data_IF_411096116095
#
_entry.id   IF_411096116095
#
_cell.length_a   1.000
_cell.length_b   1.000
_cell.length_c   1.000
_cell.angle_alpha   90.00
_cell.angle_beta   90.00
_cell.angle_gamma   90.00
#
_symmetry.space_group_name_H-M   'P 1'
#
loop_
_entity.id
_entity.type
_entity.pdbx_description
1 polymer ?
#
# COMPACT_ATOMS: atom_id res chain seq x y z
N UNK A 1 46.71 -20.57 14.11
CA UNK A 1 45.53 -20.76 14.48
C UNK A 1 45.38 -20.00 13.15
N UNK A 2 43.85 -20.29 12.71
CA UNK A 2 43.64 -19.69 11.62
C UNK A 2 42.37 -19.30 11.82
N UNK A 3 41.95 -18.49 12.16
CA UNK A 3 40.69 -17.19 12.31
C UNK A 3 39.51 -17.32 10.60
N UNK A 4 39.03 -18.25 10.51
CA UNK A 4 38.14 -18.27 10.04
C UNK A 4 36.92 -17.24 9.96
N UNK A 5 36.80 -16.12 9.36
CA UNK A 5 35.70 -14.81 9.58
C UNK A 5 34.82 -15.85 8.55
N UNK A 6 33.54 -16.38 9.32
CA UNK A 6 32.13 -16.47 8.68
C UNK A 6 31.32 -15.91 8.53
N UNK A 7 31.40 -14.92 7.54
CA UNK A 7 30.62 -14.07 7.45
C UNK A 7 29.17 -14.96 7.38
N UNK A 8 28.11 -14.39 8.33
CA UNK A 8 26.48 -15.22 8.05
C UNK A 8 26.07 -14.40 7.39
N UNK A 9 25.51 -15.47 6.32
CA UNK A 9 24.84 -14.95 5.31
C UNK A 9 23.38 -14.38 5.68
N UNK A 10 22.95 -13.95 5.73
CA UNK A 10 21.72 -12.98 6.07
C UNK A 10 20.53 -12.93 4.92
N UNK A 11 19.94 -13.86 4.74
CA UNK A 11 18.56 -13.38 4.05
C UNK A 11 17.42 -12.62 4.38
N UNK A 12 17.54 -11.86 2.91
CA UNK A 12 16.52 -10.87 3.29
C UNK A 12 15.15 -11.34 2.16
N UNK A 13 14.03 -11.06 3.14
CA UNK A 13 12.63 -11.21 2.14
C UNK A 13 12.64 -9.76 1.27
N UNK A 14 12.38 -9.70 0.07
CA UNK A 14 12.52 -8.22 -0.71
C UNK A 14 10.87 -8.70 -1.21
N UNK A 15 10.55 -7.35 -0.84
CA UNK A 15 9.34 -6.92 -2.22
C UNK A 15 9.99 -5.36 -2.74
N UNK A 16 9.50 -6.15 -4.25
CA UNK A 16 9.35 -4.83 -5.13
C UNK A 16 8.31 -4.35 -5.82
N UNK A 17 8.06 -3.10 -5.45
CA UNK A 17 7.29 -2.35 -6.03
C UNK A 17 7.53 -0.96 -6.86
N UNK A 18 7.19 -0.98 -8.26
CA UNK A 18 7.01 -0.50 -9.17
C UNK A 18 6.00 0.17 -9.98
N UNK A 19 5.40 1.76 -9.85
CA UNK A 19 4.71 2.50 -9.87
C UNK A 19 4.89 2.84 -11.57
N UNK A 20 3.34 2.48 -12.26
CA UNK A 20 3.50 2.77 -13.79
C UNK A 20 3.05 4.03 -14.52
N UNK A 21 2.82 4.55 -13.30
CA UNK A 21 2.72 6.51 -14.07
C UNK A 21 3.70 6.96 -13.77
N UNK A 22 4.21 6.68 -12.83
CA UNK A 22 5.44 7.37 -11.88
C UNK A 22 5.08 8.51 -10.76
N UNK A 23 3.86 8.42 -10.50
CA UNK A 23 3.29 9.32 -9.72
C UNK A 23 2.73 8.61 -8.62
N UNK A 24 2.91 9.11 -7.77
CA UNK A 24 2.06 8.61 -6.15
C UNK A 24 1.29 9.76 -5.43
N UNK A 25 0.21 9.09 -5.11
CA UNK A 25 -1.14 10.01 -4.64
C UNK A 25 -1.22 9.88 -3.03
N UNK A 26 -0.31 8.53 -2.46
CA UNK A 26 -1.04 8.49 -1.21
C UNK A 26 -0.69 9.55 -0.10
N UNK A 27 -1.49 10.10 0.89
CA UNK A 27 -1.37 10.62 1.88
C UNK A 27 -1.06 10.15 3.31
N UNK A 28 -0.10 10.92 3.99
CA UNK A 28 -0.32 10.35 5.52
C UNK A 28 -1.28 11.33 6.78
N UNK A 29 -0.66 10.91 7.52
CA UNK A 29 -2.25 11.61 8.48
C UNK A 29 -2.33 12.86 9.16
N UNK A 30 -0.91 13.59 8.55
CA UNK A 30 -1.14 14.87 8.49
C UNK A 30 -1.35 15.49 7.12
N UNK A 31 -2.13 14.66 6.37
CA UNK A 31 -2.66 15.04 4.94
C UNK A 31 -1.55 15.34 3.94
N UNK A 32 -0.52 15.51 3.92
CA UNK A 32 1.02 15.41 3.57
C UNK A 32 1.17 14.29 2.62
N UNK A 33 1.55 14.26 0.97
CA UNK A 33 2.29 13.08 1.02
C UNK A 33 2.77 12.47 1.02
N UNK A 34 3.02 11.14 1.17
CA UNK A 34 3.63 10.17 2.21
C UNK A 34 4.52 9.29 1.03
N UNK A 35 6.33 9.74 1.40
CA UNK A 35 6.87 8.89 0.61
C UNK A 35 8.28 8.93 1.14
N UNK A 36 8.44 7.37 1.61
CA UNK A 36 8.28 6.04 0.96
C UNK A 36 6.94 6.06 1.00
N UNK A 37 6.27 4.87 0.52
CA UNK A 37 4.46 4.37 0.95
C UNK A 37 5.05 4.06 2.16
N UNK A 38 4.56 3.99 3.04
CA UNK A 38 4.71 3.32 4.42
C UNK A 38 4.59 1.54 4.42
N UNK A 39 4.98 1.14 5.54
CA UNK A 39 5.16 -0.35 5.83
C UNK A 39 3.83 -1.16 5.64
N UNK A 40 2.85 -0.18 6.42
CA UNK A 40 1.48 -0.22 6.80
C UNK A 40 0.88 -0.07 5.49
N UNK A 41 1.21 0.29 4.77
CA UNK A 41 -0.17 0.63 3.61
C UNK A 41 0.34 -0.26 2.41
N UNK A 42 1.86 -0.81 2.22
CA UNK A 42 2.07 -2.17 1.93
C UNK A 42 1.31 -3.52 2.28
N UNK A 43 0.77 -3.58 3.68
CA UNK A 43 0.82 -4.89 4.08
C UNK A 43 -1.05 -4.64 4.11
N UNK A 44 -1.63 -3.00 3.82
CA UNK A 44 -3.07 -2.88 3.68
C UNK A 44 -3.27 -3.48 1.96
N UNK A 45 -2.55 -3.44 1.14
CA UNK A 45 -2.33 -4.09 -0.08
C UNK A 45 -2.05 -5.28 -0.07
N UNK A 46 -1.22 -5.81 0.74
CA UNK A 46 -1.16 -7.42 0.56
C UNK A 46 -2.30 -8.02 0.86
N UNK A 47 -2.82 -7.48 2.20
CA UNK A 47 -3.87 -8.06 2.68
C UNK A 47 -5.46 -8.54 2.05
N UNK A 48 -5.23 -6.72 0.55
CA UNK A 48 -6.46 -6.87 -0.43
C UNK A 48 -5.80 -7.77 -1.34
N UNK A 49 -4.91 -8.44 -1.41
CA UNK A 49 -4.48 -9.15 -2.79
C UNK A 49 -4.51 -9.91 -2.28
N UNK A 50 -4.00 -10.97 -1.27
CA UNK A 50 -4.64 -12.31 -0.28
C UNK A 50 -6.30 -12.46 -0.48
N UNK A 51 -7.27 -11.26 -0.16
CA UNK A 51 -8.41 -11.91 -0.40
C UNK A 51 -9.10 -11.72 -1.82
N UNK A 52 -8.67 -11.11 -3.03
CA UNK A 52 -8.95 -10.75 -4.52
C UNK A 52 -8.76 -12.41 -4.84
N UNK A 53 -7.12 -12.71 -4.39
CA UNK A 53 -6.83 -14.43 -4.75
C UNK A 53 -7.92 -15.20 -4.31
N UNK A 54 -8.13 -15.21 -3.21
CA UNK A 54 -9.67 -16.30 -3.15
C UNK A 54 -10.84 -16.13 -3.62
N UNK A 55 -11.43 -14.81 -3.71
CA UNK A 55 -12.33 -14.37 -4.49
C UNK A 55 -13.60 -13.74 -3.13
N UNK A 56 -13.81 -14.86 -1.86
CA UNK A 56 -14.55 -14.10 -0.47
C UNK A 56 -13.51 -14.73 0.58
N UNK A 57 -13.01 -13.44 0.97
CA UNK A 57 -12.07 -13.83 2.23
C UNK A 57 -11.13 -13.89 2.47
N UNK A 58 -10.02 -14.87 3.19
CA UNK A 58 -8.34 -14.42 3.22
C UNK A 58 -8.39 -16.04 4.23
N UNK A 59 -7.85 -16.96 2.91
CA UNK A 59 -7.74 -18.80 3.49
C UNK A 59 -6.65 -18.50 4.75
N UNK A 60 -6.86 -19.87 5.38
CA UNK A 60 -6.27 -20.13 7.08
C UNK A 60 -4.73 -19.59 6.62
N UNK A 61 -3.92 -20.53 5.12
CA UNK A 61 -2.84 -20.12 4.97
C UNK A 61 -2.20 -18.64 4.50
N UNK A 62 -3.02 -17.88 3.84
CA UNK A 62 -2.92 -16.62 3.79
C UNK A 62 -3.08 -15.84 4.84
N UNK A 63 -3.62 -15.77 5.87
CA UNK A 63 -3.73 -15.35 6.91
C UNK A 63 -2.68 -15.43 7.84
N UNK A 64 -2.26 -16.89 7.88
CA UNK A 64 -0.99 -17.17 8.40
C UNK A 64 -0.20 -16.71 8.09
N UNK A 65 0.46 -16.43 6.74
CA UNK A 65 1.52 -15.83 6.43
C UNK A 65 1.31 -14.35 6.19
N UNK A 66 0.21 -13.64 6.71
CA UNK A 66 -0.09 -12.07 7.15
C UNK A 66 0.23 -11.72 8.35
N UNK A 67 -0.05 -12.94 9.54
CA UNK A 67 0.31 -12.93 10.66
C UNK A 67 1.85 -12.76 11.19
N UNK A 68 2.16 -13.38 10.29
CA UNK A 68 4.01 -13.91 10.49
C UNK A 68 4.30 -12.96 10.11
N UNK A 69 3.99 -11.85 9.10
CA UNK A 69 4.95 -10.69 8.60
C UNK A 69 4.30 -9.87 9.55
N UNK A 70 2.99 -9.16 10.23
CA UNK A 70 2.79 -8.08 11.00
C UNK A 70 3.68 -8.42 12.24
N UNK A 71 3.98 -9.60 12.80
CA UNK A 71 4.19 -10.39 13.95
C UNK A 71 5.83 -10.42 14.11
N UNK A 72 6.44 -9.60 13.06
CA UNK A 72 7.99 -9.37 12.60
C UNK A 72 8.44 -8.25 13.56
N UNK A 73 9.21 -8.55 14.52
CA UNK A 73 9.56 -7.74 15.62
C UNK A 73 10.49 -6.34 15.03
N UNK A 74 10.76 -6.51 13.69
CA UNK A 74 11.64 -5.38 13.25
C UNK A 74 11.17 -5.08 11.58
N UNK A 75 10.80 -3.89 11.09
CA UNK A 75 10.31 -3.21 10.37
C UNK A 75 11.15 -3.61 9.27
N UNK A 76 10.79 -3.32 7.32
CA UNK A 76 11.45 -3.89 6.92
C UNK A 76 12.62 -2.30 6.67
N UNK A 77 13.22 -2.47 6.31
CA UNK A 77 14.57 -1.44 5.19
C UNK A 77 13.67 -1.10 3.75
N UNK A 78 13.80 -0.07 3.60
CA UNK A 78 13.23 0.62 2.89
C UNK A 78 13.98 1.56 1.55
N UNK A 79 14.16 0.90 0.45
CA UNK A 79 15.12 1.63 -0.65
C UNK A 79 13.61 2.20 -1.71
N UNK A 80 14.43 3.54 -1.59
CA UNK A 80 13.36 4.27 -2.64
C UNK A 80 14.19 5.15 -3.46
N UNK A 81 13.33 5.53 -4.60
CA UNK A 81 13.72 6.33 -5.12
C UNK A 81 13.30 7.95 -5.58
N UNK A 82 14.01 8.95 -5.51
CA UNK A 82 13.82 10.50 -5.23
C UNK A 82 12.30 10.74 -5.53
N UNK A 83 11.53 11.40 -4.90
CA UNK A 83 10.49 11.64 -5.47
C UNK A 83 9.85 13.59 -5.25
N UNK A 84 9.51 14.19 -6.03
CA UNK A 84 8.93 15.29 -5.88
C UNK A 84 7.72 15.88 -5.94
N UNK A 85 7.46 16.67 -5.46
CA UNK A 85 5.60 17.53 -5.41
C UNK A 85 5.24 18.10 -6.69
N UNK A 86 4.67 17.73 -7.06
CA UNK A 86 3.51 18.40 -8.61
C UNK A 86 2.75 19.54 -8.15
N UNK A 87 2.51 20.19 -9.17
CA UNK A 87 1.88 21.74 -9.32
C UNK A 87 0.64 20.97 -8.88
N UNK A 88 0.27 19.61 -8.84
CA UNK A 88 -1.34 19.27 -8.79
C UNK A 88 -1.93 19.34 -10.16
N UNK A 89 -3.31 18.59 -9.70
CA UNK A 89 -4.24 18.74 -11.04
C UNK A 89 -5.56 18.68 -10.05
N UNK A 90 -6.45 19.11 -10.90
CA UNK A 90 -7.82 19.32 -10.66
C UNK A 90 -9.05 17.67 -10.94
N UNK A 91 -9.54 17.14 -10.06
CA UNK A 91 -10.76 15.82 -10.09
C UNK A 91 -12.05 16.23 -9.80
N UNK A 92 -13.00 16.06 -11.04
CA UNK A 92 -14.43 16.33 -10.51
C UNK A 92 -14.88 15.13 -9.90
N UNK A 93 -15.11 14.72 -8.43
CA UNK A 93 -15.62 12.95 -8.15
C UNK A 93 -17.08 13.23 -7.78
N UNK A 94 -17.94 12.69 -8.55
CA UNK A 94 -19.53 12.29 -7.49
C UNK A 94 -19.54 12.08 -6.24
N UNK A 95 -20.03 13.44 -5.82
CA UNK A 95 -20.68 13.45 -4.67
C UNK A 95 -21.75 12.72 -4.63
N UNK A 96 -21.80 12.17 -2.70
CA UNK A 96 -23.37 11.32 -2.59
C UNK A 96 -24.44 11.82 -3.55
N UNK A 97 -24.31 11.40 -4.79
CA UNK A 97 -25.33 11.21 -5.69
C UNK A 97 -26.46 10.80 -5.20
N UNK A 98 -26.40 9.89 -5.29
CA UNK A 98 -27.76 8.79 -4.74
C UNK A 98 -28.68 9.61 -4.25
N UNK A 99 -28.38 10.16 -2.93
CA UNK A 99 -29.45 10.66 -1.67
C UNK A 99 -29.52 11.77 -2.67
N UNK A 100 -29.01 12.80 -3.12
CA UNK A 100 -29.58 14.19 -3.68
C UNK A 100 -30.71 13.53 -4.97
N UNK A 101 -30.05 12.61 -5.96
CA UNK A 101 -30.82 12.53 -7.02
C UNK A 101 -32.47 11.68 -6.06
N UNK A 102 -32.55 11.13 -4.99
CA UNK A 102 -33.82 10.73 -4.50
C UNK A 102 -34.33 11.68 -3.29
N UNK A 103 -33.80 12.65 -3.38
CA UNK A 103 -34.17 13.95 -3.04
C UNK A 103 -35.23 15.08 -3.85
N UNK A 104 -34.56 15.12 -5.28
CA UNK A 104 -35.09 15.32 -5.93
C UNK A 104 -35.99 14.80 -6.83
N UNK A 105 -36.18 13.97 -6.85
CA UNK A 105 -37.37 13.06 -7.50
C UNK A 105 -38.53 12.99 -5.97
N UNK A 106 -38.03 12.84 -5.04
CA UNK A 106 -38.64 12.83 -4.04
C UNK A 106 -39.90 14.43 -4.05
N UNK A 107 -38.76 15.23 -4.67
CA UNK A 107 -39.73 16.64 -4.73
C UNK A 107 -40.00 16.82 -6.22
N UNK A 108 -40.55 15.77 -6.55
CA UNK A 108 -40.98 16.41 -8.09
C UNK A 108 -40.24 16.21 -9.63
N UNK A 109 -38.64 16.18 -9.20
CA UNK A 109 -37.85 16.51 -10.38
C UNK A 109 -37.60 15.49 -11.36
N UNK A 110 -37.46 15.36 -12.47
CA UNK A 110 -36.81 14.58 -13.08
C UNK A 110 -35.48 14.53 -14.32
N UNK A 111 -34.83 13.87 -14.79
CA UNK A 111 -34.37 14.00 -15.84
C UNK A 111 -34.82 14.68 -16.98
N UNK A 112 -36.14 14.07 -17.31
CA UNK A 112 -36.88 14.70 -18.61
C UNK A 112 -37.43 16.21 -18.84
N UNK A 113 -37.57 16.56 -17.44
CA UNK A 113 -39.01 17.35 -17.29
C UNK A 113 -38.03 18.92 -17.40
N UNK A 114 -38.85 19.54 -18.55
CA UNK A 114 -38.19 20.67 -19.44
C UNK A 114 -38.86 21.91 -17.85
N UNK A 115 -39.37 21.75 -17.10
CA UNK A 115 -39.59 22.83 -15.75
C UNK A 115 -39.28 22.40 -14.85
N UNK A 116 -38.99 21.44 -14.28
CA UNK A 116 -38.29 21.17 -13.05
C UNK A 116 -37.38 19.65 -13.54
N UNK A 117 -36.31 20.30 -14.03
CA UNK A 117 -35.00 19.55 -14.33
C UNK A 117 -34.28 18.69 -13.12
N UNK A 118 -33.67 17.99 -12.53
CA UNK A 118 -32.61 17.58 -11.74
C UNK A 118 -31.12 18.42 -12.28
N UNK A 119 -30.86 19.03 -11.43
CA UNK A 119 -29.79 19.88 -11.77
C UNK A 119 -28.27 19.33 -11.40
N UNK A 120 -27.48 18.47 -12.60
CA UNK A 120 -26.44 17.50 -12.19
C UNK A 120 -25.22 18.49 -11.27
N UNK A 121 -25.21 20.03 -12.28
CA UNK A 121 -24.05 20.41 -11.97
C UNK A 121 -23.78 20.74 -10.80
N UNK A 122 -24.85 20.39 -9.78
CA UNK A 122 -24.70 20.79 -8.50
C UNK A 122 -23.75 19.14 -7.60
N UNK A 123 -23.51 18.39 -8.59
CA UNK A 123 -22.93 17.26 -7.75
C UNK A 123 -21.43 16.82 -8.22
N UNK A 124 -20.92 17.93 -8.40
CA UNK A 124 -19.68 17.60 -9.28
C UNK A 124 -18.68 18.23 -7.62
N UNK A 125 -18.11 17.38 -6.81
CA UNK A 125 -17.20 17.95 -6.26
C UNK A 125 -15.56 17.98 -6.67
N UNK A 126 -15.19 19.51 -6.63
CA UNK A 126 -13.90 19.53 -7.01
C UNK A 126 -13.06 19.22 -5.75
N UNK A 127 -11.97 18.30 -6.14
CA UNK A 127 -10.63 17.28 -5.55
C UNK A 127 -9.81 18.13 -6.31
N UNK A 128 -8.72 19.15 -5.26
CA UNK A 128 -7.33 19.40 -6.13
C UNK A 128 -6.71 18.14 -5.36
N UNK A 129 -5.81 17.73 -6.31
CA UNK A 129 -4.86 16.28 -6.15
C UNK A 129 -3.28 16.84 -6.23
N UNK A 130 -2.05 16.73 -5.59
CA UNK A 130 -1.05 17.05 -5.59
C UNK A 130 -0.53 15.80 -5.33
N UNK A 131 0.00 14.54 -6.39
CA UNK A 131 0.90 13.55 -6.50
C UNK A 131 2.49 14.27 -6.13
N UNK A 132 2.95 13.33 -5.93
CA UNK A 132 4.62 13.40 -5.76
C UNK A 132 4.93 12.47 -7.44
N UNK A 133 6.02 13.15 -7.92
CA UNK A 133 6.44 12.50 -9.05
C UNK A 133 7.83 11.59 -8.92
N UNK A 134 7.50 10.60 -9.19
CA UNK A 134 8.96 9.84 -9.18
C UNK A 134 9.62 9.69 -9.64
N UNK A 135 10.95 9.85 -9.53
CA UNK A 135 12.31 10.05 -10.25
C UNK A 135 13.12 8.28 -10.24
N UNK A 136 13.80 7.84 -11.66
CA UNK A 136 14.62 6.70 -12.15
C UNK A 136 13.35 5.84 -12.37
N UNK A 137 13.14 4.75 -11.86
CA UNK A 137 12.54 3.19 -12.32
C UNK A 137 10.96 3.85 -11.30
N UNK A 138 10.91 4.56 -10.58
CA UNK A 138 9.50 4.81 -9.85
C UNK A 138 9.31 3.43 -8.68
N UNK A 139 10.63 3.24 -8.06
CA UNK A 139 10.55 1.65 -7.62
C UNK A 139 10.79 2.20 -5.83
N UNK A 140 9.93 1.21 -5.03
CA UNK A 140 10.59 1.14 -3.62
C UNK A 140 10.53 -0.55 -3.45
N UNK A 141 11.79 -0.45 -2.82
CA UNK A 141 11.68 -2.05 -2.42
C UNK A 141 11.95 -1.95 -1.16
N UNK A 142 11.30 -2.98 -0.09
CA UNK A 142 11.07 -3.24 1.20
C UNK A 142 11.79 -4.77 1.71
N UNK A 143 12.80 -4.86 1.99
CA UNK A 143 13.44 -5.55 2.60
C UNK A 143 13.19 -5.93 4.26
N UNK A 144 12.86 -7.27 4.11
CA UNK A 144 12.96 -7.83 5.42
C UNK A 144 13.92 -9.01 6.30
N UNK A 145 15.25 -8.40 7.15
CA UNK A 145 15.74 -9.77 7.60
C UNK A 145 14.86 -10.82 8.41
N UNK A 146 15.01 -12.30 8.45
CA UNK A 146 13.84 -13.13 8.68
C UNK A 146 14.86 -14.38 9.19
N UNK A 147 14.67 -15.42 10.26
CA UNK A 147 14.96 -16.49 10.27
C UNK A 147 14.78 -17.71 9.28
N UNK A 148 15.28 -18.36 8.94
CA UNK A 148 14.88 -19.24 7.82
C UNK A 148 14.26 -19.72 8.45
N UNK A 149 14.19 -21.03 9.33
CA UNK A 149 13.13 -21.59 10.15
C UNK A 149 11.79 -21.11 10.18
N UNK A 150 11.70 -20.05 10.03
CA UNK A 150 9.60 -19.59 10.28
C UNK A 150 9.60 -19.28 8.54
N UNK A 151 10.36 -18.83 7.79
CA UNK A 151 10.30 -18.40 6.65
C UNK A 151 9.66 -19.23 5.82
N UNK A 152 10.15 -20.66 6.00
CA UNK A 152 10.34 -21.57 4.86
C UNK A 152 8.77 -21.73 5.12
N UNK A 153 7.97 -21.76 5.91
CA UNK A 153 6.56 -22.05 6.18
C UNK A 153 5.36 -21.08 5.23
N UNK A 154 6.30 -19.58 5.29
CA UNK A 154 5.38 -18.22 4.85
C UNK A 154 5.47 -18.41 3.24
N UNK A 155 6.94 -18.13 3.04
CA UNK A 155 7.50 -17.59 2.13
C UNK A 155 7.12 -17.31 0.53
N UNK A 156 6.91 -18.67 0.05
CA UNK A 156 6.03 -19.13 -0.86
C UNK A 156 4.39 -18.26 -1.10
N UNK A 157 4.03 -18.42 0.18
CA UNK A 157 2.99 -17.78 0.17
C UNK A 157 2.49 -15.88 0.31
N UNK A 158 3.61 -15.73 0.38
CA UNK A 158 3.87 -14.01 0.86
C UNK A 158 4.55 -13.38 -0.45
N UNK A 159 5.13 -14.45 -1.35
CA UNK A 159 6.01 -14.37 -2.44
C UNK A 159 4.40 -13.97 -3.55
N UNK A 160 3.29 -15.15 -3.54
CA UNK A 160 2.51 -14.72 -4.63
C UNK A 160 1.34 -14.46 -4.28
N UNK A 161 1.37 -14.08 -2.87
CA UNK A 161 0.38 -12.61 -2.46
C UNK A 161 0.78 -11.14 -3.27
N UNK A 162 1.98 -11.51 -2.69
CA UNK A 162 2.68 -10.02 -2.99
C UNK A 162 2.88 -9.31 -4.93
N UNK A 163 2.94 -10.89 -5.53
CA UNK A 163 2.59 -10.54 -6.97
C UNK A 163 1.30 -10.16 -7.26
N UNK A 164 0.42 -10.28 -6.45
CA UNK A 164 -1.12 -10.34 -6.90
C UNK A 164 -1.26 -8.52 -6.52
N UNK A 165 -0.42 -7.90 -5.55
CA UNK A 165 -0.86 -6.47 -5.72
C UNK A 165 -0.49 -6.10 -6.92
N UNK A 166 -2.08 -4.60 -7.32
CA UNK A 166 -1.92 -4.30 -8.74
C UNK A 166 -2.17 -2.93 -8.41
N UNK A 167 -2.14 -2.57 -6.91
CA UNK A 167 -2.20 -1.28 -6.91
C UNK A 167 -2.04 -0.76 -5.14
N UNK A 168 -0.99 0.53 -5.06
CA UNK A 168 -0.29 0.87 -3.66
C UNK A 168 -0.55 2.29 -3.58
N UNK A 169 -1.36 2.71 -2.45
CA UNK A 169 -2.00 3.61 -2.71
C UNK A 169 -3.25 4.33 -2.67
N UNK A 170 -3.96 5.20 -3.38
CA UNK A 170 -4.97 5.18 -3.91
C UNK A 170 -5.47 4.23 -4.97
N UNK A 171 -6.66 4.54 -5.77
CA UNK A 171 -7.15 3.52 -6.62
C UNK A 171 -6.34 3.69 -8.11
N UNK A 172 -5.52 4.78 -8.37
CA UNK A 172 -5.50 5.24 -9.61
C UNK A 172 -3.06 4.65 -9.62
N UNK A 173 -2.79 4.73 -8.70
CA UNK A 173 -1.72 3.98 -8.31
C UNK A 173 -1.21 2.63 -8.47
N UNK A 174 -1.11 2.26 -9.81
CA UNK A 174 -1.03 1.32 -10.79
C UNK A 174 0.24 0.67 -10.30
N UNK A 175 0.24 -0.69 -9.87
CA UNK A 175 1.80 -0.84 -9.48
C UNK A 175 2.18 -2.79 -10.30
N UNK A 176 3.00 -2.66 -10.36
CA UNK A 176 3.51 -4.23 -10.43
C UNK A 176 4.77 -4.68 -9.58
N UNK A 177 4.44 -5.61 -9.22
CA UNK A 177 5.20 -6.05 -7.48
C UNK A 177 6.11 -7.20 -8.13
N UNK A 178 7.26 -7.47 -7.67
CA UNK A 178 7.81 -8.79 -7.69
C UNK A 178 7.83 -9.34 -6.01
N UNK A 179 8.35 -10.23 -5.88
CA UNK A 179 8.93 -10.40 -4.47
C UNK A 179 9.74 -11.86 -4.33
N UNK A 180 10.83 -11.70 -4.15
CA UNK A 180 12.16 -12.62 -3.57
C UNK A 180 12.80 -12.83 -2.47
N UNK A 181 13.65 -14.13 -2.34
CA UNK A 181 14.45 -14.37 -0.90
C UNK A 181 15.87 -14.22 -1.68
N UNK A 182 16.42 -12.85 -1.52
CA UNK A 182 18.00 -12.87 -1.49
C UNK A 182 18.72 -13.17 0.09
N UNK A 183 20.05 -14.30 -1.08
CA UNK A 183 20.93 -14.29 0.14
C UNK A 183 22.01 -13.66 -0.05
N UNK A 184 22.39 -12.81 0.77
CA UNK A 184 23.70 -11.68 0.35
C UNK A 184 24.44 -10.96 1.81
N UNK A 185 25.54 -11.00 1.50
CA UNK A 185 25.89 -10.33 3.03
C UNK A 185 25.86 -8.82 2.69
N UNK A 186 25.28 -8.24 2.02
CA UNK A 186 24.86 -6.77 1.61
C UNK A 186 23.59 -6.80 0.52
N UNK A 187 22.48 -6.39 0.90
CA UNK A 187 21.35 -6.21 0.12
C UNK A 187 21.68 -5.83 -1.62
N UNK A 188 21.62 -6.24 -2.64
CA UNK A 188 21.93 -6.43 -3.83
C UNK A 188 20.47 -5.58 -4.29
N UNK A 189 20.80 -4.17 -3.90
CA UNK A 189 19.48 -3.36 -4.05
C UNK A 189 20.15 -2.50 -5.47
N UNK A 190 19.30 -2.13 -6.15
CA UNK A 190 19.47 -1.22 -6.98
C UNK A 190 19.84 0.25 -6.41
N UNK A 191 20.83 1.40 -6.92
CA UNK A 191 21.15 2.22 -6.64
C UNK A 191 20.10 3.05 -6.05
N UNK A 192 19.59 3.26 -4.95
CA UNK A 192 18.04 4.16 -4.41
C UNK A 192 18.37 5.54 -4.11
N UNK A 193 17.58 6.38 -4.80
CA UNK A 193 18.29 7.94 -3.51
C UNK A 193 17.83 7.92 -2.48
N UNK A 194 17.32 7.04 -2.24
CA UNK A 194 16.90 7.55 -0.11
C UNK A 194 16.46 6.20 0.15
N UNK A 195 17.43 5.58 0.92
CA UNK A 195 17.66 4.79 2.29
C UNK A 195 16.99 5.21 4.12
N UNK A 196 15.90 4.00 4.21
CA UNK A 196 15.20 4.14 5.44
C UNK A 196 15.30 2.88 6.11
N UNK A 197 16.27 3.34 7.37
CA UNK A 197 16.49 2.01 8.24
C UNK A 197 15.46 1.93 9.32
N UNK A 198 15.04 0.82 10.16
CA UNK A 198 14.06 0.85 11.18
C UNK A 198 15.29 1.47 12.62
N UNK A 199 14.73 2.29 12.84
CA UNK A 199 15.39 3.11 14.62
C UNK A 199 14.59 2.65 15.33
N UNK A 200 15.81 2.92 17.05
CA UNK A 200 15.04 2.52 18.19
C UNK A 200 14.64 3.67 18.71
N UNK A 201 15.46 5.01 17.94
CA UNK A 201 14.94 6.43 18.79
C UNK A 201 14.04 7.24 17.39
N UNK A 202 12.99 7.96 18.41
CA UNK A 202 12.47 8.85 16.81
C UNK A 202 13.29 9.67 16.77
N UNK A 203 13.36 10.53 15.55
CA UNK A 203 14.56 11.40 15.33
C UNK A 203 14.01 11.41 13.72
N UNK A 204 13.59 12.47 13.39
CA UNK A 204 13.40 12.53 11.67
C UNK A 204 11.83 12.19 11.13
N UNK A 205 11.36 11.58 9.62
CA UNK A 205 10.42 11.59 9.38
C UNK A 205 10.16 10.02 10.11
N UNK A 206 8.83 9.22 10.14
CA UNK A 206 8.55 8.77 10.31
C UNK A 206 7.64 7.58 9.52
N UNK A 207 7.67 6.40 9.29
CA UNK A 207 6.45 5.81 8.07
C UNK A 207 5.57 4.45 9.37
N UNK A 208 4.35 4.49 9.50
CA UNK A 208 3.31 3.56 9.52
C UNK A 208 3.91 2.32 9.53
N UNK A 209 3.74 1.64 10.53
CA UNK A 209 4.45 -0.15 10.73
C UNK A 209 2.86 -0.93 10.70
N UNK A 210 2.69 -2.11 10.49
CA UNK A 210 2.23 -2.74 10.78
C UNK A 210 2.42 -3.54 12.27
N UNK A 211 1.61 -3.87 13.12
CA UNK A 211 1.51 -4.65 14.22
C UNK A 211 0.58 -5.24 14.44
N UNK A 212 0.92 -6.40 15.33
CA UNK A 212 0.04 -7.64 15.66
C UNK A 212 -0.86 -7.53 16.00
N UNK A 213 -2.02 -7.92 15.44
CA UNK A 213 -3.53 -7.67 15.22
C UNK A 213 -4.20 -6.93 14.11
N UNK A 214 -3.21 -6.47 13.31
CA UNK A 214 -3.49 -5.64 12.16
C UNK A 214 -4.43 -6.33 11.26
N UNK A 215 -4.11 -7.65 10.75
CA UNK A 215 -4.71 -7.78 9.93
C UNK A 215 -6.52 -8.23 10.29
N UNK A 216 -6.38 -8.73 11.71
CA UNK A 216 -7.86 -9.26 11.97
C UNK A 216 -8.81 -7.39 12.07
N UNK A 217 -8.62 -6.46 12.54
CA UNK A 217 -8.89 -5.24 13.08
C UNK A 217 -9.22 -4.76 10.84
N UNK A 218 -8.57 -4.92 10.25
CA UNK A 218 -8.67 -4.80 8.86
C UNK A 218 -9.95 -5.48 8.08
N UNK A 219 -9.97 -6.85 8.28
CA UNK A 219 -11.45 -7.67 8.27
C UNK A 219 -12.36 -7.48 9.09
N UNK A 220 -12.30 -7.19 10.09
CA UNK A 220 -13.42 -6.85 11.38
C UNK A 220 -13.64 -5.64 10.83
N UNK A 221 -13.20 -4.17 10.41
CA UNK A 221 -13.96 -3.31 9.47
C UNK A 221 -14.19 -3.35 8.06
N UNK A 222 -13.68 -4.27 7.35
CA UNK A 222 -14.27 -4.87 6.22
C UNK A 222 -15.54 -5.56 6.19
N UNK A 223 -15.92 -6.35 7.14
CA UNK A 223 -17.44 -7.35 7.80
C UNK A 223 -17.97 -6.17 7.99
N UNK A 224 -17.83 -5.25 8.80
CA UNK A 224 -18.91 -4.30 9.16
C UNK A 224 -18.92 -2.83 7.99
N UNK A 225 -18.11 -2.46 7.27
CA UNK A 225 -18.92 -2.32 6.04
C UNK A 225 -20.02 -2.61 5.38
N UNK A 226 -19.29 -3.81 4.90
CA UNK A 226 -20.71 -4.75 4.19
C UNK A 226 -22.21 -4.81 5.10
N UNK A 227 -22.32 -4.34 6.20
CA UNK A 227 -23.29 -4.53 7.34
C UNK A 227 -24.06 -3.40 7.75
N UNK A 228 -23.34 -2.22 6.58
CA UNK A 228 -24.35 -1.19 6.85
C UNK A 228 -25.18 -0.72 5.32
#
# INVERSE_FOLDING_TARGET
>A
CTLRLTFAMSAYFRISVRFLDGEFHGRGDDGDCEWPPSPLRLFQALTNAAARLDGNGISEQKAAALHWLEALKRPPEILADKATPTAGYQLYVPDNVGDLVAKQWSAGKSFDSKSHPIDISGYRTEKRVHPLRLCGDAAVHYLWTFDDADFGKHGETLIAIARAITRLGWGVDLVVTDAAVEESTTPSAPLSDEHWLPAETSGGASLRVPVAGKLDALEERHTASLNR
#
